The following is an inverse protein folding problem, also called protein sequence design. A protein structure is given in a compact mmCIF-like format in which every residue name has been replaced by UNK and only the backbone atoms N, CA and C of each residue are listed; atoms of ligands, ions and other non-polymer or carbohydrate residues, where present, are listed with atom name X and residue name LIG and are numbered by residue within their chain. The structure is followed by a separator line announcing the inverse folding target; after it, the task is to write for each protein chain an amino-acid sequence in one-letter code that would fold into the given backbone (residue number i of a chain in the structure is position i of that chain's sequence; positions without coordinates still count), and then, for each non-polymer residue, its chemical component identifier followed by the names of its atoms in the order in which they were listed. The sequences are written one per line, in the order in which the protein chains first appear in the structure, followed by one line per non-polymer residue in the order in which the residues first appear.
data_IF_133891063329
#
_entry.id   IF_133891063329
#
_cell.length_a   1.000
_cell.length_b   1.000
_cell.length_c   1.000
_cell.angle_alpha   90.00
_cell.angle_beta   90.00
_cell.angle_gamma   90.00
#
_symmetry.space_group_name_H-M   'P 1'
#
loop_
_entity.id
_entity.type
_entity.pdbx_description
1 polymer ?
#
# COMPACT_ATOMS: atom_id res chain seq x y z
N UNK A 1 -7.53 -33.53 59.79
CA UNK A 1 -8.32 -34.04 60.13
C UNK A 1 -9.95 -33.27 60.90
N UNK A 2 -10.54 -32.90 59.98
CA UNK A 2 -12.38 -32.72 60.32
C UNK A 2 -13.36 -33.09 59.26
N UNK A 3 -13.94 -33.52 58.97
CA UNK A 3 -14.89 -33.75 57.94
C UNK A 3 -16.45 -33.67 58.54
N UNK A 4 -17.04 -32.73 57.99
CA UNK A 4 -18.95 -32.37 57.84
C UNK A 4 -19.35 -33.11 56.67
N UNK A 5 -19.52 -33.97 57.17
CA UNK A 5 -20.76 -34.73 55.83
C UNK A 5 -21.91 -33.73 56.63
N UNK A 6 -22.87 -33.05 54.99
CA UNK A 6 -24.26 -32.56 55.34
C UNK A 6 -24.66 -33.37 53.94
N UNK A 7 -25.80 -34.05 54.49
CA UNK A 7 -26.78 -34.88 53.64
C UNK A 7 -27.86 -34.14 53.59
N UNK A 8 -28.47 -33.87 52.25
CA UNK A 8 -29.30 -33.16 52.04
C UNK A 8 -30.32 -34.03 50.70
N UNK A 9 -31.06 -34.70 51.58
CA UNK A 9 -32.19 -35.36 50.81
C UNK A 9 -33.73 -34.80 50.52
N UNK A 10 -34.27 -34.82 49.35
CA UNK A 10 -35.14 -34.98 49.14
C UNK A 10 -36.01 -33.84 49.09
N UNK A 11 -37.00 -33.16 48.84
CA UNK A 11 -38.52 -33.32 48.51
C UNK A 11 -39.72 -32.07 48.39
N UNK A 12 -40.47 -32.22 47.09
CA UNK A 12 -41.68 -31.14 47.03
C UNK A 12 -40.91 -30.14 45.59
N UNK A 13 -41.64 -30.01 44.66
CA UNK A 13 -42.96 -30.32 44.21
C UNK A 13 -42.91 -30.26 42.51
N UNK A 14 -43.93 -30.95 42.17
CA UNK A 14 -44.84 -30.62 40.41
C UNK A 14 -45.43 -29.50 40.70
N UNK A 15 -45.26 -29.05 39.46
CA UNK A 15 -46.37 -27.44 38.97
C UNK A 15 -45.90 -27.87 37.44
N UNK A 16 -46.60 -28.70 36.66
CA UNK A 16 -47.25 -29.16 35.41
C UNK A 16 -48.16 -27.18 35.49
N UNK A 17 -47.48 -26.47 34.19
CA UNK A 17 -48.88 -26.04 33.66
C UNK A 17 -49.08 -25.93 32.39
N UNK A 18 -49.66 -26.70 31.98
CA UNK A 18 -51.30 -27.08 30.63
C UNK A 18 -51.11 -26.12 29.68
N UNK A 19 -50.91 -26.23 28.72
CA UNK A 19 -51.56 -25.97 27.64
C UNK A 19 -51.92 -24.77 27.09
N UNK A 20 -50.71 -24.20 26.34
CA UNK A 20 -51.54 -22.95 25.05
C UNK A 20 -51.10 -23.41 23.80
N UNK A 21 -52.08 -24.10 23.21
CA UNK A 21 -52.70 -24.54 21.60
C UNK A 21 -53.01 -23.01 20.80
N UNK A 22 -52.82 -23.10 19.58
CA UNK A 22 -52.95 -22.00 18.57
C UNK A 22 -51.47 -21.17 18.32
N UNK A 23 -50.80 -20.93 17.47
CA UNK A 23 -51.19 -21.10 16.20
C UNK A 23 -50.34 -21.76 15.32
N UNK A 24 -50.76 -23.23 14.13
CA UNK A 24 -50.05 -23.49 12.99
C UNK A 24 -50.33 -22.11 12.19
N UNK A 25 -49.28 -21.51 11.63
CA UNK A 25 -49.62 -20.42 10.43
C UNK A 25 -48.48 -21.19 9.45
N UNK A 26 -49.13 -21.71 9.02
CA UNK A 26 -48.86 -21.94 7.14
C UNK A 26 -47.56 -21.17 6.91
N UNK A 27 -47.04 -21.73 6.48
CA UNK A 27 -45.69 -21.71 5.20
C UNK A 27 -45.82 -21.72 4.50
N UNK A 28 -47.07 -22.01 3.71
CA UNK A 28 -47.40 -22.52 2.26
C UNK A 28 -47.67 -21.23 1.59
N UNK A 29 -48.35 -20.23 1.75
CA UNK A 29 -49.03 -19.05 0.89
C UNK A 29 -48.08 -17.75 0.94
N UNK A 30 -46.58 -17.58 1.14
CA UNK A 30 -45.89 -16.34 1.19
C UNK A 30 -45.08 -16.81 0.09
N UNK A 31 -45.09 -17.52 -0.98
CA UNK A 31 -44.34 -17.36 -2.24
C UNK A 31 -45.40 -16.86 -3.80
N UNK A 32 -46.70 -16.39 -3.38
CA UNK A 32 -46.80 -16.03 -4.95
C UNK A 32 -47.68 -14.56 -4.97
N UNK A 33 -46.82 -13.73 -3.70
CA UNK A 33 -47.02 -12.13 -4.57
C UNK A 33 -45.92 -11.35 -3.93
N UNK A 34 -45.51 -10.28 -5.21
CA UNK A 34 -44.44 -9.51 -4.94
C UNK A 34 -43.06 -9.74 -5.07
N UNK A 35 -43.16 -10.21 -6.32
CA UNK A 35 -41.86 -9.87 -7.42
C UNK A 35 -43.21 -9.84 -8.72
N UNK A 36 -43.52 -8.79 -9.45
CA UNK A 36 -43.52 -9.10 -11.02
C UNK A 36 -41.94 -9.09 -11.65
N UNK A 37 -41.38 -9.79 -12.13
CA UNK A 37 -40.27 -10.08 -12.85
C UNK A 37 -40.02 -9.07 -14.23
N UNK A 38 -41.19 -8.57 -14.54
CA UNK A 38 -41.61 -8.14 -15.72
C UNK A 38 -41.67 -6.61 -16.21
N UNK A 39 -40.68 -6.28 -15.56
CA UNK A 39 -40.65 -4.59 -15.56
C UNK A 39 -39.55 -4.53 -15.74
N UNK A 40 -38.12 -5.06 -15.84
CA UNK A 40 -36.70 -4.67 -16.26
C UNK A 40 -36.27 -4.82 -17.81
N UNK A 41 -36.25 -3.63 -18.59
CA UNK A 41 -35.89 -4.34 -19.74
C UNK A 41 -34.80 -4.85 -19.88
N UNK A 42 -34.88 -6.95 -20.62
CA UNK A 42 -33.59 -7.31 -20.90
C UNK A 42 -33.48 -6.49 -22.12
N UNK A 43 -32.23 -6.13 -21.64
CA UNK A 43 -31.32 -5.15 -22.67
C UNK A 43 -29.99 -6.54 -22.66
N UNK A 44 -31.19 -7.14 -23.94
CA UNK A 44 -29.44 -8.05 -24.09
C UNK A 44 -28.49 -7.00 -24.80
N UNK A 45 -27.20 -7.30 -24.44
CA UNK A 45 -26.13 -6.98 -25.05
C UNK A 45 -25.46 -5.96 -24.29
N UNK A 46 -25.97 -5.39 -22.70
CA UNK A 46 -24.88 -4.30 -22.86
C UNK A 46 -23.35 -4.97 -22.06
N UNK A 47 -22.75 -5.50 -23.04
CA UNK A 47 -20.85 -5.92 -22.75
C UNK A 47 -20.38 -4.40 -22.09
N UNK A 48 -20.54 -5.14 -20.94
CA UNK A 48 -19.16 -3.79 -19.89
C UNK A 48 -18.12 -4.63 -20.81
N UNK A 49 -17.41 -3.42 -21.06
CA UNK A 49 -15.94 -3.97 -22.18
C UNK A 49 -15.25 -4.03 -20.82
N UNK A 50 -14.41 -5.76 -20.67
CA UNK A 50 -13.47 -5.79 -19.93
C UNK A 50 -12.61 -5.58 -19.95
N UNK A 51 -11.78 -4.32 -19.75
CA UNK A 51 -10.82 -3.28 -19.60
C UNK A 51 -9.76 -4.34 -19.08
N UNK A 52 -9.23 -5.57 -19.75
CA UNK A 52 -8.21 -6.49 -19.38
C UNK A 52 -6.86 -5.61 -19.23
N UNK A 53 -6.81 -4.45 -19.31
CA UNK A 53 -5.84 -3.64 -19.02
C UNK A 53 -5.60 -2.92 -17.77
N UNK A 54 -7.46 -2.21 -16.87
CA UNK A 54 -7.45 -2.24 -15.88
C UNK A 54 -6.51 -3.24 -14.89
N UNK A 55 -6.99 -4.07 -15.12
CA UNK A 55 -6.59 -4.83 -14.61
C UNK A 55 -5.17 -5.92 -14.36
N UNK A 56 -4.61 -5.20 -15.57
CA UNK A 56 -3.14 -5.33 -15.66
C UNK A 56 -2.49 -4.38 -14.81
N UNK A 57 -3.19 -3.13 -14.14
CA UNK A 57 -1.82 -2.92 -13.03
C UNK A 57 -2.59 -3.09 -11.63
N UNK A 58 -2.93 -4.22 -11.27
CA UNK A 58 -2.57 -5.00 -10.72
C UNK A 58 -1.37 -5.46 -9.77
N UNK A 59 -1.03 -4.20 -8.77
CA UNK A 59 -0.73 -4.80 -7.51
C UNK A 59 0.14 -5.48 -7.37
N UNK A 60 1.23 -5.04 -7.32
CA UNK A 60 2.25 -6.47 -7.37
C UNK A 60 2.87 -6.46 -6.06
N UNK A 61 2.46 -5.91 -4.94
CA UNK A 61 2.65 -6.08 -3.79
C UNK A 61 2.55 -7.12 -3.01
N UNK A 62 3.67 -7.90 -2.55
CA UNK A 62 3.30 -9.19 -1.70
C UNK A 62 2.80 -8.70 -0.37
N UNK A 63 1.44 -9.75 -0.63
CA UNK A 63 0.59 -9.72 0.66
C UNK A 63 1.34 -11.00 1.30
N UNK A 64 1.37 -9.93 2.91
CA UNK A 64 1.70 -11.05 4.45
C UNK A 64 0.84 -11.00 5.13
N UNK A 65 -0.25 -11.97 5.37
CA UNK A 65 -1.09 -11.95 6.49
C UNK A 65 -0.92 -12.58 7.56
N UNK A 66 -1.74 -12.42 8.66
CA UNK A 66 -1.44 -13.16 10.30
C UNK A 66 -2.43 -12.95 11.11
N UNK A 67 -2.55 -14.24 11.16
CA UNK A 67 -3.88 -14.60 11.63
C UNK A 67 -3.35 -15.19 13.13
N UNK A 68 -4.17 -15.67 13.76
CA UNK A 68 -4.18 -16.81 15.78
C UNK A 68 -4.06 -18.24 14.60
N UNK A 69 -4.29 -18.47 13.39
CA UNK A 69 -4.21 -20.22 13.04
C UNK A 69 -2.77 -20.11 12.51
N UNK A 70 -2.46 -19.11 11.82
CA UNK A 70 -0.92 -18.88 10.76
C UNK A 70 -0.60 -17.95 10.43
N UNK A 71 0.74 -17.49 9.47
CA UNK A 71 0.90 -16.93 8.40
C UNK A 71 0.86 -17.87 7.42
N UNK A 72 0.27 -16.58 6.25
CA UNK A 72 -0.18 -16.76 4.98
C UNK A 72 0.96 -15.44 3.91
N UNK A 73 1.38 -16.16 3.88
CA UNK A 73 1.89 -15.39 2.25
C UNK A 73 1.22 -15.98 0.76
N UNK A 74 0.54 -14.69 0.27
CA UNK A 74 -0.51 -14.28 -1.04
C UNK A 74 -1.00 -15.64 -0.78
N UNK A 75 -2.13 -15.44 0.37
CA UNK A 75 -3.32 -16.59 0.69
C UNK A 75 -2.54 -18.29 1.30
N UNK A 76 -1.38 -18.31 1.16
CA UNK A 76 -0.75 -19.88 1.07
C UNK A 76 -0.58 -19.62 2.68
N UNK A 77 -1.00 -20.71 3.27
CA UNK A 77 -0.75 -21.13 5.05
C UNK A 77 0.86 -21.44 4.63
N UNK A 78 1.95 -20.57 5.44
CA UNK A 78 3.48 -20.82 5.02
C UNK A 78 3.95 -21.20 6.64
N UNK A 79 3.32 -21.35 7.91
CA UNK A 79 3.51 -21.68 9.02
C UNK A 79 1.76 -21.78 10.30
N UNK A 80 2.01 -22.38 10.94
CA UNK A 80 0.71 -22.48 11.76
C UNK A 80 1.48 -22.60 12.85
N UNK A 81 0.49 -21.45 13.81
CA UNK A 81 0.69 -20.82 15.27
C UNK A 81 0.27 -21.91 16.03
N UNK A 82 0.48 -22.27 16.84
CA UNK A 82 0.00 -23.09 18.22
C UNK A 82 -0.48 -21.95 18.88
N UNK A 83 -1.68 -22.54 19.39
CA UNK A 83 -2.50 -21.01 20.47
C UNK A 83 -2.02 -20.33 21.21
N UNK A 84 -2.26 -19.19 20.90
CA UNK A 84 -1.98 -17.92 21.47
C UNK A 84 -0.73 -17.46 20.57
N UNK A 85 -0.59 -17.14 19.63
CA UNK A 85 0.67 -16.76 18.63
C UNK A 85 1.70 -16.93 18.74
N UNK A 86 2.02 -18.51 19.35
CA UNK A 86 3.63 -18.87 19.33
C UNK A 86 3.88 -19.54 18.17
N UNK A 87 5.24 -19.16 17.67
CA UNK A 87 6.13 -19.66 16.41
C UNK A 87 6.36 -21.25 17.01
N UNK A 88 6.43 -21.78 16.51
CA UNK A 88 7.22 -23.55 16.70
C UNK A 88 8.74 -23.25 16.65
N UNK A 89 9.47 -23.93 17.63
CA UNK A 89 11.07 -23.57 18.19
C UNK A 89 11.80 -23.80 16.38
N UNK A 90 11.36 -25.19 15.95
CA UNK A 90 11.80 -25.61 14.58
C UNK A 90 11.88 -24.18 13.36
N UNK A 91 10.95 -23.10 13.82
CA UNK A 91 10.59 -22.14 12.62
C UNK A 91 11.57 -20.87 12.52
N UNK A 92 12.66 -21.29 13.74
CA UNK A 92 13.28 -20.07 13.58
C UNK A 92 15.40 -20.75 13.27
N UNK A 93 15.84 -20.33 12.78
CA UNK A 93 17.18 -20.23 12.69
C UNK A 93 18.05 -20.81 13.92
N UNK A 94 17.64 -20.35 15.53
CA UNK A 94 18.76 -20.12 16.38
C UNK A 94 17.52 -20.15 17.09
N UNK A 95 17.57 -20.72 18.37
CA UNK A 95 16.63 -20.56 19.67
C UNK A 95 16.55 -18.70 20.10
N UNK A 96 15.77 -17.99 20.03
CA UNK A 96 15.51 -16.71 20.54
C UNK A 96 15.73 -15.98 18.81
N UNK A 97 16.33 -16.37 17.79
CA UNK A 97 16.36 -15.37 16.92
C UNK A 97 15.35 -14.73 16.05
N UNK A 98 15.68 -13.87 15.32
CA UNK A 98 14.21 -12.59 14.99
C UNK A 98 13.79 -13.44 13.24
N UNK A 99 14.96 -14.50 12.42
CA UNK A 99 14.53 -14.68 11.37
C UNK A 99 14.01 -16.20 11.72
N UNK A 100 12.51 -16.20 10.82
CA UNK A 100 11.77 -17.27 10.55
C UNK A 100 12.27 -17.50 9.44
N UNK A 101 12.63 -18.64 9.04
CA UNK A 101 13.35 -19.37 8.32
C UNK A 101 12.36 -19.68 7.03
N UNK A 102 11.27 -20.34 7.35
CA UNK A 102 10.42 -20.82 6.14
C UNK A 102 9.52 -19.71 5.43
N UNK A 103 9.30 -18.61 6.62
CA UNK A 103 8.85 -17.26 5.78
C UNK A 103 9.78 -16.32 4.69
N UNK A 104 10.99 -16.36 5.53
CA UNK A 104 12.22 -15.71 4.81
C UNK A 104 12.36 -16.57 3.44
N UNK A 105 12.66 -17.38 3.50
CA UNK A 105 12.96 -18.72 2.23
C UNK A 105 11.45 -18.14 0.66
N UNK A 106 10.07 -18.40 1.75
CA UNK A 106 8.79 -18.09 0.55
C UNK A 106 9.06 -16.27 0.01
N UNK A 107 9.76 -15.17 0.90
CA UNK A 107 9.55 -13.60 0.47
C UNK A 107 10.89 -14.13 -0.37
N UNK A 108 11.81 -14.57 -0.03
CA UNK A 108 12.55 -14.17 -0.86
C UNK A 108 13.12 -14.65 -2.79
N UNK A 109 12.49 -15.49 -2.65
CA UNK A 109 11.62 -16.41 -3.78
C UNK A 109 10.46 -15.44 -4.46
N UNK A 110 9.40 -14.78 -3.93
CA UNK A 110 8.61 -13.77 -4.57
C UNK A 110 9.58 -12.73 -4.97
N UNK A 111 10.45 -12.07 -4.12
CA UNK A 111 11.47 -10.57 -4.62
C UNK A 111 12.32 -11.09 -5.90
N UNK A 112 13.01 -12.58 -5.82
CA UNK A 112 13.76 -12.64 -7.34
C UNK A 112 12.94 -12.69 -8.00
N UNK A 113 11.98 -13.31 -7.75
CA UNK A 113 10.39 -13.47 -9.03
C UNK A 113 10.26 -11.93 -9.37
N UNK A 114 10.05 -11.13 -8.50
CA UNK A 114 9.55 -9.75 -8.71
C UNK A 114 10.64 -8.93 -9.52
N UNK A 115 11.92 -9.04 -9.28
CA UNK A 115 13.01 -8.63 -9.79
C UNK A 115 13.49 -8.79 -11.35
N UNK A 116 13.07 -10.09 -11.48
CA UNK A 116 13.26 -11.05 -12.58
C UNK A 116 12.20 -10.39 -13.96
N UNK A 117 10.46 -10.10 -13.53
CA UNK A 117 9.85 -9.53 -13.82
C UNK A 117 10.07 -8.08 -14.41
N UNK A 118 10.31 -7.26 -13.09
CA UNK A 118 11.10 -5.94 -13.72
C UNK A 118 12.28 -5.93 -14.17
N UNK A 119 13.32 -6.91 -14.55
CA UNK A 119 14.38 -6.43 -16.31
C UNK A 119 13.34 -6.71 -17.51
N UNK A 120 12.62 -7.82 -17.50
CA UNK A 120 12.02 -8.39 -18.68
C UNK A 120 11.15 -7.24 -19.17
N UNK A 121 9.92 -6.42 -18.06
CA UNK A 121 9.08 -5.71 -18.35
C UNK A 121 9.82 -4.22 -18.55
N UNK A 122 10.94 -4.08 -17.93
CA UNK A 122 11.51 -2.34 -17.97
C UNK A 122 10.44 -1.32 -17.10
N UNK A 123 9.71 -2.14 -16.63
CA UNK A 123 8.98 -1.19 -15.20
C UNK A 123 9.68 -1.12 -13.95
N UNK A 124 9.53 0.04 -13.36
CA UNK A 124 10.38 0.55 -11.74
C UNK A 124 9.44 -0.97 -10.93
N UNK A 125 10.36 -1.69 -10.16
CA UNK A 125 9.52 -2.38 -9.25
C UNK A 125 9.60 -1.88 -7.97
N UNK A 126 8.78 -1.90 -7.11
CA UNK A 126 8.93 -1.32 -6.05
C UNK A 126 8.83 -2.57 -4.70
N UNK A 127 9.23 -2.59 -3.83
CA UNK A 127 9.45 -3.60 -3.26
C UNK A 127 8.88 -3.77 -1.89
N UNK A 128 7.55 -3.22 -1.82
CA UNK A 128 6.64 -2.99 -0.96
C UNK A 128 6.13 -4.61 -0.29
N UNK A 129 5.96 -4.46 0.83
CA UNK A 129 5.18 -5.50 1.64
C UNK A 129 4.13 -5.54 2.14
N UNK A 130 2.68 -5.42 1.93
CA UNK A 130 1.31 -5.50 2.60
C UNK A 130 1.12 -6.16 3.42
N UNK A 131 1.32 -5.86 4.53
CA UNK A 131 1.22 -7.11 5.83
C UNK A 131 -0.18 -6.35 6.51
N UNK A 132 -0.59 -7.33 6.70
CA UNK A 132 -2.24 -7.76 7.02
C UNK A 132 -2.35 -8.43 8.54
N UNK A 133 -2.57 -8.08 9.26
CA UNK A 133 -2.54 -9.08 11.12
C UNK A 133 -4.02 -8.24 12.23
N UNK A 134 -4.46 -8.87 12.80
CA UNK A 134 -5.01 -8.93 13.24
C UNK A 134 -4.80 -8.02 15.01
N UNK A 135 -5.47 -7.17 15.62
CA UNK A 135 -5.40 -6.23 16.60
C UNK A 135 -4.72 -6.79 17.39
N UNK A 136 -5.01 -8.37 18.21
CA UNK A 136 -3.79 -8.82 18.69
C UNK A 136 -2.55 -9.53 18.67
N UNK A 137 -2.06 -8.91 17.82
CA UNK A 137 -1.04 -9.63 17.42
C UNK A 137 -0.01 -9.23 18.38
N UNK A 138 0.91 -9.70 19.23
CA UNK A 138 1.90 -9.41 19.82
C UNK A 138 3.13 -8.97 19.15
N UNK A 139 3.25 -7.56 19.79
CA UNK A 139 4.37 -7.08 19.23
C UNK A 139 5.91 -7.91 18.39
N UNK A 140 6.10 -8.40 19.83
CA UNK A 140 7.28 -9.53 19.71
C UNK A 140 7.10 -10.27 17.79
N UNK A 141 5.57 -10.97 17.79
CA UNK A 141 5.85 -11.56 16.10
C UNK A 141 5.59 -10.79 15.58
N UNK A 142 5.17 -9.18 15.52
CA UNK A 142 5.35 -7.99 14.42
C UNK A 142 6.86 -7.82 13.89
N UNK A 143 7.13 -7.33 15.26
CA UNK A 143 9.05 -7.04 14.94
C UNK A 143 9.92 -8.52 13.67
N UNK A 144 9.32 -9.70 14.17
CA UNK A 144 9.92 -11.03 13.62
C UNK A 144 9.97 -11.13 12.62
N UNK A 145 8.25 -10.06 12.20
CA UNK A 145 7.75 -10.68 10.84
C UNK A 145 8.31 -9.37 9.95
N UNK A 146 8.39 -8.22 9.97
CA UNK A 146 9.15 -7.26 9.71
C UNK A 146 10.56 -7.29 9.45
N UNK A 147 11.46 -7.82 10.43
CA UNK A 147 12.68 -8.14 10.74
C UNK A 147 13.15 -8.91 9.37
N UNK A 148 12.38 -10.22 9.45
CA UNK A 148 11.95 -11.37 8.37
C UNK A 148 12.08 -10.74 7.28
N UNK A 149 10.87 -10.16 6.89
CA UNK A 149 10.76 -9.04 5.61
C UNK A 149 11.83 -8.46 4.98
N UNK A 150 12.84 -7.58 5.89
CA UNK A 150 13.92 -6.67 5.39
C UNK A 150 14.49 -7.48 5.15
N UNK A 151 14.57 -8.44 5.63
CA UNK A 151 16.45 -9.61 5.13
C UNK A 151 15.94 -10.47 4.00
N UNK A 152 14.88 -10.17 3.81
CA UNK A 152 13.92 -11.13 2.23
C UNK A 152 14.49 -9.75 1.15
N UNK A 153 14.57 -8.73 1.09
CA UNK A 153 14.79 -7.71 0.59
C UNK A 153 13.47 -6.36 0.26
N UNK A 154 12.97 -6.69 1.31
CA UNK A 154 11.81 -5.38 1.03
C UNK A 154 11.99 -4.43 2.16
N UNK A 155 11.78 -3.28 1.26
CA UNK A 155 12.36 -1.93 2.17
C UNK A 155 10.80 -1.04 2.48
N UNK A 156 10.02 -1.48 2.17
CA UNK A 156 8.61 -0.78 2.31
C UNK A 156 7.30 -1.60 3.06
N UNK A 157 6.82 -0.96 3.90
CA UNK A 157 5.57 -1.78 4.36
C UNK A 157 4.56 -1.75 4.89
N UNK A 158 3.37 -1.64 4.05
CA UNK A 158 2.12 -0.98 4.30
C UNK A 158 1.87 -1.89 5.69
N UNK A 159 1.34 -1.50 6.52
CA UNK A 159 0.75 -1.81 7.70
C UNK A 159 -0.72 -2.11 7.34
N UNK A 160 -1.73 -2.47 7.51
CA UNK A 160 -2.75 -2.86 7.33
C UNK A 160 -3.54 -4.19 9.27
N UNK A 161 -4.26 -3.19 10.16
CA UNK A 161 -4.48 -3.93 10.90
C UNK A 161 -5.85 -4.11 10.40
N UNK A 162 -6.30 -5.84 11.29
CA UNK A 162 -7.84 -6.34 10.80
C UNK A 162 -8.28 -6.58 12.45
N UNK A 163 -9.50 -5.85 11.96
CA UNK A 163 -10.32 -6.12 13.15
C UNK A 163 -11.15 -6.99 13.43
N UNK A 164 -11.05 -7.96 14.50
CA UNK A 164 -11.56 -9.70 14.57
C UNK A 164 -13.20 -8.79 14.20
N UNK A 165 -13.46 -9.69 13.11
CA UNK A 165 -15.08 -9.43 12.84
C UNK A 165 -16.15 -10.31 14.15
N UNK A 166 -16.67 -8.73 14.85
CA UNK A 166 -17.81 -10.01 15.69
C UNK A 166 -18.65 -10.11 14.61
N UNK A 167 -18.63 -11.13 14.02
CA UNK A 167 -19.81 -11.90 13.29
C UNK A 167 -20.84 -11.38 12.73
N UNK A 168 -20.03 -10.77 11.62
CA UNK A 168 -21.17 -10.07 10.57
C UNK A 168 -20.79 -8.80 9.72
N UNK A 169 -19.60 -8.12 10.03
CA UNK A 169 -19.21 -6.85 9.21
C UNK A 169 -17.92 -7.44 8.03
N UNK A 170 -17.76 -6.38 7.60
CA UNK A 170 -17.07 -6.53 6.25
C UNK A 170 -15.25 -5.51 6.96
N UNK A 171 -14.53 -6.27 6.03
CA UNK A 171 -13.05 -5.67 6.52
C UNK A 171 -12.51 -4.11 6.24
N UNK A 172 -12.29 -3.49 7.40
CA UNK A 172 -11.02 -1.92 6.82
C UNK A 172 -10.32 -1.67 7.38
N UNK A 173 -9.48 -1.39 5.88
CA UNK A 173 -8.41 -2.06 5.85
C UNK A 173 -7.59 -0.36 6.29
N UNK A 174 -6.82 0.10 7.78
CA UNK A 174 -6.55 1.39 7.60
C UNK A 174 -4.99 1.11 7.80
N UNK A 175 -4.37 2.19 6.74
CA UNK A 175 -2.94 2.77 6.53
C UNK A 175 -2.49 2.81 7.18
N UNK A 176 -1.68 2.38 8.01
CA UNK A 176 -0.59 3.06 9.07
C UNK A 176 0.69 3.33 8.31
N UNK A 177 1.10 4.51 8.05
CA UNK A 177 2.56 4.85 7.95
C UNK A 177 2.82 5.08 9.25
N UNK A 178 3.88 4.41 9.54
CA UNK A 178 4.94 4.56 10.88
C UNK A 178 5.81 5.39 10.34
N UNK A 179 5.75 7.11 10.84
CA UNK A 179 7.06 7.36 10.96
C UNK A 179 7.56 7.18 11.89
N UNK A 180 8.84 7.25 12.04
CA UNK A 180 9.42 5.93 13.08
C UNK A 180 9.73 7.86 14.04
N UNK A 181 9.43 7.75 15.39
CA UNK A 181 9.78 8.90 16.20
C UNK A 181 11.37 9.14 16.50
N UNK A 182 11.23 10.10 16.17
CA UNK A 182 12.95 11.22 16.64
C UNK A 182 12.55 11.33 17.96
N UNK A 183 13.70 10.22 18.60
CA UNK A 183 13.75 10.64 20.13
C UNK A 183 14.92 11.57 20.21
N UNK A 184 13.81 12.89 20.38
CA UNK A 184 14.63 14.14 20.60
C UNK A 184 14.86 14.36 22.10
N UNK A 185 16.03 13.85 22.51
CA UNK A 185 16.39 14.62 23.50
C UNK A 185 16.54 16.00 24.03
N UNK A 186 16.26 16.97 24.20
CA UNK A 186 16.77 18.09 24.97
C UNK A 186 18.42 18.32 24.50
N UNK A 187 19.32 18.85 23.76
CA UNK A 187 20.86 19.68 23.93
C UNK A 187 20.49 20.90 25.46
N UNK A 188 21.47 20.62 25.93
CA UNK A 188 21.75 22.10 26.63
C UNK A 188 22.24 23.00 26.03
N UNK A 189 21.88 24.34 25.78
CA UNK A 189 22.27 25.39 25.66
C UNK A 189 24.21 25.39 26.16
N UNK A 190 24.89 25.95 24.94
CA UNK A 190 26.29 26.10 24.75
C UNK A 190 26.83 24.89 24.81
N UNK A 191 27.81 24.43 23.35
CA UNK A 191 28.88 24.37 23.03
C UNK A 191 28.77 24.91 21.46
N UNK A 192 30.15 25.84 21.18
CA UNK A 192 30.40 26.20 20.16
C UNK A 192 30.88 24.58 19.02
N UNK A 193 30.43 24.06 18.29
CA UNK A 193 31.18 22.84 17.41
C UNK A 193 31.01 23.15 15.79
N UNK A 194 32.68 23.51 15.66
CA UNK A 194 33.43 23.30 14.49
C UNK A 194 32.67 23.26 13.21
N UNK A 195 33.07 23.84 11.81
CA UNK A 195 32.98 23.18 10.62
C UNK A 195 33.28 21.57 10.17
N UNK A 196 32.45 20.42 10.34
CA UNK A 196 32.51 19.55 9.65
C UNK A 196 32.36 19.67 7.88
N UNK A 197 33.12 19.47 6.92
CA UNK A 197 32.91 19.79 5.89
C UNK A 197 32.84 18.50 4.94
N UNK A 198 31.54 18.08 4.68
CA UNK A 198 30.91 16.54 4.37
C UNK A 198 30.84 17.02 2.53
N UNK A 199 31.85 16.04 2.05
CA UNK A 199 32.13 15.74 0.77
C UNK A 199 30.72 15.14 -0.29
N UNK A 200 30.65 15.73 -0.90
CA UNK A 200 29.57 15.03 -2.04
C UNK A 200 29.66 14.00 -2.45
N UNK A 201 28.80 13.08 -3.00
CA UNK A 201 29.22 11.67 -4.23
C UNK A 201 28.43 12.25 -5.48
N UNK A 202 28.89 12.16 -6.44
CA UNK A 202 29.18 12.33 -7.59
C UNK A 202 27.85 11.48 -8.52
N UNK A 203 27.05 12.35 -8.82
CA UNK A 203 25.69 11.84 -9.64
C UNK A 203 26.42 11.70 -11.36
N UNK A 204 26.08 10.44 -11.85
CA UNK A 204 26.50 10.44 -12.97
C UNK A 204 25.59 10.88 -14.09
N UNK A 205 25.59 11.98 -15.20
CA UNK A 205 24.99 12.57 -16.30
C UNK A 205 24.48 11.22 -17.32
N UNK A 206 23.44 10.76 -17.42
CA UNK A 206 22.69 9.60 -18.34
C UNK A 206 22.92 10.71 -19.80
N UNK A 207 23.42 10.74 -20.51
CA UNK A 207 23.79 10.97 -22.33
C UNK A 207 22.34 10.27 -23.05
N UNK A 208 21.38 11.04 -23.57
CA UNK A 208 20.69 10.44 -24.76
C UNK A 208 21.38 10.38 -26.06
N UNK A 209 21.44 8.78 -26.22
CA UNK A 209 21.86 8.62 -27.87
C UNK A 209 20.53 8.37 -28.88
N UNK A 210 20.50 8.51 -29.75
CA UNK A 210 19.53 8.49 -31.07
C UNK A 210 19.53 6.74 -31.22
N UNK A 211 17.91 6.15 -31.96
CA UNK A 211 18.14 5.21 -31.61
C UNK A 211 18.36 4.68 -33.37
N UNK A 212 19.07 3.86 -33.78
CA UNK A 212 18.52 3.53 -35.61
C UNK A 212 17.44 2.61 -35.61
N UNK A 213 16.89 2.51 -36.67
CA UNK A 213 15.77 2.31 -37.10
C UNK A 213 15.77 0.49 -37.16
N UNK A 214 14.72 -0.37 -37.46
CA UNK A 214 14.62 -1.42 -37.32
C UNK A 214 13.85 -2.23 -38.44
N UNK A 215 14.17 -2.54 -39.58
CA UNK A 215 13.52 -2.76 -40.88
C UNK A 215 13.79 -4.53 -40.63
N UNK A 216 13.00 -4.98 -40.77
CA UNK A 216 12.80 -6.55 -41.64
C UNK A 216 13.81 -7.88 -41.08
N UNK A 217 13.18 -8.75 -40.58
CA UNK A 217 13.15 -10.19 -41.30
C UNK A 217 12.43 -11.38 -40.58
N UNK A 218 11.46 -11.53 -40.94
CA UNK A 218 10.46 -12.58 -40.93
C UNK A 218 11.32 -14.09 -41.18
N UNK A 219 11.11 -14.95 -40.29
CA UNK A 219 10.86 -16.56 -41.00
C UNK A 219 12.02 -17.58 -40.49
N UNK A 220 11.92 -19.06 -40.18
CA UNK A 220 12.17 -19.97 -40.23
C UNK A 220 11.54 -20.93 -38.89
N UNK A 221 10.66 -21.60 -38.94
CA UNK A 221 9.87 -22.69 -38.55
C UNK A 221 10.94 -23.74 -39.34
N UNK A 222 12.18 -24.60 -38.88
CA UNK A 222 12.33 -25.70 -39.07
C UNK A 222 12.54 -26.77 -37.40
N UNK A 223 11.96 -27.77 -37.16
CA UNK A 223 12.21 -28.86 -35.89
C UNK A 223 13.01 -29.40 -35.56
N UNK A 224 13.24 -30.12 -34.27
CA UNK A 224 13.80 -31.46 -34.14
C UNK A 224 13.24 -31.97 -32.85
N UNK A 225 12.36 -32.87 -33.25
CA UNK A 225 12.17 -34.41 -32.32
C UNK A 225 13.11 -34.46 -31.91
N UNK A 226 13.85 -34.75 -30.54
CA UNK A 226 14.48 -35.77 -30.64
C UNK A 226 14.75 -35.47 -29.03
N UNK A 227 13.89 -36.44 -28.25
CA UNK A 227 14.17 -36.77 -26.56
C UNK A 227 15.15 -37.77 -26.43
N UNK A 228 15.63 -37.41 -25.25
CA UNK A 228 15.46 -38.82 -24.26
C UNK A 228 16.76 -39.88 -24.62
N UNK A 229 17.85 -40.15 -25.55
CA UNK A 229 18.67 -41.23 -25.55
C UNK A 229 20.23 -41.54 -25.07
N UNK A 230 20.48 -40.27 -24.19
CA UNK A 230 22.35 -39.96 -23.77
C UNK A 230 22.35 -40.12 -22.25
N UNK A 231 22.58 -40.76 -21.68
CA UNK A 231 22.94 -41.31 -20.71
C UNK A 231 23.73 -40.23 -19.40
N UNK A 232 23.62 -40.34 -18.50
CA UNK A 232 23.27 -41.11 -17.56
C UNK A 232 25.27 -41.64 -17.41
N UNK A 233 25.94 -40.81 -16.11
CA UNK A 233 27.01 -41.20 -15.77
C UNK A 233 27.84 -40.37 -14.44
N UNK A 234 27.90 -41.49 -13.44
CA UNK A 234 28.75 -41.51 -12.04
C UNK A 234 29.64 -40.32 -12.16
N UNK A 235 29.16 -40.25 -10.66
CA UNK A 235 30.72 -40.16 -10.07
C UNK A 235 31.52 -39.65 -10.49
N UNK A 236 32.74 -38.74 -10.04
CA UNK A 236 33.97 -38.57 -10.03
C UNK A 236 34.43 -37.16 -9.46
N UNK A 237 35.02 -36.72 -8.58
CA UNK A 237 36.54 -36.07 -7.59
C UNK A 237 36.92 -34.96 -7.74
N UNK A 238 37.14 -33.81 -7.18
CA UNK A 238 38.20 -32.52 -7.10
C UNK A 238 38.81 -32.86 -7.80
N UNK A 239 39.19 -31.66 -8.78
CA UNK A 239 40.41 -31.16 -9.27
C UNK A 239 40.27 -29.13 -8.99
N UNK A 240 41.27 -28.99 -8.44
CA UNK A 240 42.08 -27.78 -8.09
C UNK A 240 42.68 -27.59 -9.25
N UNK A 241 42.08 -26.09 -9.93
CA UNK A 241 43.40 -25.16 -10.86
C UNK A 241 42.95 -23.96 -10.78
N UNK A 242 44.27 -23.54 -10.47
CA UNK A 242 44.73 -22.59 -11.25
C UNK A 242 44.39 -21.54 -11.98
N UNK A 243 43.90 -20.24 -10.69
CA UNK A 243 44.67 -18.68 -11.46
C UNK A 243 45.45 -19.25 -12.70
N UNK A 244 44.81 -18.15 -13.50
CA UNK A 244 45.66 -17.60 -15.13
C UNK A 244 45.20 -15.65 -14.89
N UNK A 245 46.01 -14.58 -14.28
CA UNK A 245 45.94 -13.64 -15.00
C UNK A 245 46.34 -13.19 -16.08
N UNK A 246 45.16 -12.54 -17.04
CA UNK A 246 45.16 -12.28 -18.18
C UNK A 246 45.28 -10.65 -17.95
N UNK A 247 46.47 -9.93 -18.49
CA UNK A 247 47.17 -8.80 -18.12
C UNK A 247 47.15 -8.03 -19.74
N UNK A 248 45.82 -7.22 -20.04
CA UNK A 248 46.31 -6.45 -20.94
C UNK A 248 47.07 -5.37 -21.20
N UNK A 249 47.64 -4.59 -21.99
CA UNK A 249 48.13 -3.45 -22.46
C UNK A 249 47.41 -2.51 -22.61
N UNK A 250 46.99 -1.81 -22.03
CA UNK A 250 46.31 -0.17 -22.21
C UNK A 250 47.21 0.41 -23.86
N UNK A 251 46.52 0.68 -24.48
CA UNK A 251 46.78 1.42 -25.72
C UNK A 251 46.02 3.08 -25.67
N UNK A 252 47.42 3.65 -25.29
CA UNK A 252 46.66 5.40 -24.90
C UNK A 252 46.30 5.87 -26.22
N UNK A 253 45.74 6.02 -26.86
CA UNK A 253 44.25 6.65 -27.85
C UNK A 253 44.91 8.46 -27.73
N UNK A 254 45.83 8.78 -28.38
CA UNK A 254 46.08 10.48 -27.91
C UNK A 254 45.40 11.31 -28.84
N UNK A 255 44.22 11.98 -28.33
CA UNK A 255 42.62 12.82 -29.02
C UNK A 255 43.30 14.11 -29.21
N UNK A 256 43.37 14.34 -30.38
CA UNK A 256 43.62 16.32 -31.18
C UNK A 256 42.56 17.42 -30.20
N UNK A 257 43.66 18.25 -30.09
CA UNK A 257 43.19 19.22 -29.18
C UNK A 257 41.77 20.14 -30.07
N UNK A 258 40.50 19.26 -29.47
CA UNK A 258 39.19 20.32 -29.76
C UNK A 258 39.10 21.46 -29.15
N UNK A 259 39.04 22.54 -30.65
CA UNK A 259 39.02 23.99 -29.75
C UNK A 259 37.92 24.34 -28.86
N UNK A 260 38.22 25.15 -27.35
CA UNK A 260 36.83 25.29 -26.61
C UNK A 260 36.13 26.25 -27.00
N UNK A 261 35.08 25.92 -27.50
CA UNK A 261 34.57 27.37 -27.54
C UNK A 261 33.60 27.61 -26.24
N UNK A 262 34.03 29.10 -26.09
CA UNK A 262 33.47 29.65 -24.80
C UNK A 262 32.26 29.61 -24.69
N UNK A 263 30.96 28.59 -23.76
CA UNK A 263 29.98 28.08 -23.47
C UNK A 263 29.48 29.34 -22.39
N UNK A 264 28.95 30.54 -22.52
CA UNK A 264 28.76 32.22 -21.84
C UNK A 264 27.97 30.78 -21.21
N UNK A 265 28.29 30.71 -19.65
CA UNK A 265 27.55 30.33 -18.41
C UNK A 265 26.57 31.14 -18.24
N UNK A 266 25.80 30.70 -18.27
CA UNK A 266 23.82 31.37 -18.44
C UNK A 266 23.80 30.32 -16.79
N UNK A 267 23.59 31.80 -15.89
CA UNK A 267 23.70 31.80 -14.23
C UNK A 267 22.08 30.40 -13.85
N UNK A 268 22.03 29.36 -14.27
CA UNK A 268 20.89 28.72 -13.88
C UNK A 268 20.73 28.48 -12.43
N UNK A 269 19.54 29.63 -12.18
CA UNK A 269 19.64 29.82 -10.43
C UNK A 269 18.80 28.40 -10.40
N UNK A 270 19.30 27.93 -9.10
CA UNK A 270 18.92 26.65 -8.69
C UNK A 270 16.64 26.71 -8.21
N UNK A 271 16.03 25.90 -9.34
CA UNK A 271 15.19 26.25 -8.96
C UNK A 271 14.79 25.68 -7.54
N UNK A 272 14.35 26.07 -6.47
CA UNK A 272 13.84 26.06 -5.29
C UNK A 272 12.93 24.50 -5.39
N UNK A 273 13.55 23.38 -5.28
CA UNK A 273 12.93 22.17 -5.24
C UNK A 273 11.83 22.01 -4.73
N UNK A 274 10.04 22.06 -5.13
CA UNK A 274 9.22 21.94 -4.17
C UNK A 274 8.58 20.95 -3.67
N UNK A 275 8.29 20.62 -2.43
CA UNK A 275 8.32 19.49 -1.68
C UNK A 275 6.70 19.01 -1.76
N UNK A 276 6.59 18.23 -2.07
CA UNK A 276 4.46 17.83 -1.92
C UNK A 276 3.89 18.56 -1.04
N UNK A 277 2.80 18.81 -1.22
CA UNK A 277 1.91 19.11 -0.41
C UNK A 277 1.36 18.46 0.59
N UNK A 278 0.97 17.56 0.06
CA UNK A 278 0.28 16.60 0.79
C UNK A 278 -1.27 16.94 1.17
N UNK A 279 -1.86 16.84 0.01
CA UNK A 279 -3.36 17.96 0.19
C UNK A 279 -4.44 16.81 0.50
N UNK A 280 -5.30 16.86 1.16
CA UNK A 280 -6.09 16.05 2.67
C UNK A 280 -6.93 17.19 2.56
N UNK A 281 -7.74 16.51 2.21
CA UNK A 281 -9.71 17.07 1.77
C UNK A 281 -10.63 16.05 2.97
N UNK A 282 -11.42 16.63 4.23
CA UNK A 282 -11.71 16.24 5.53
C UNK A 282 -13.10 16.21 5.23
N UNK A 283 -14.31 15.69 4.59
CA UNK A 283 -15.20 16.02 4.41
C UNK A 283 -16.27 15.23 5.97
N UNK A 284 -16.62 16.41 6.39
CA UNK A 284 -17.07 16.06 7.66
C UNK A 284 -19.07 16.56 7.71
N UNK A 285 -19.78 16.24 8.49
CA UNK A 285 -21.04 16.40 8.90
C UNK A 285 -21.54 18.08 8.46
N UNK A 286 -20.28 18.87 9.21
CA UNK A 286 -20.88 20.52 9.57
C UNK A 286 -19.79 21.27 7.94
N UNK A 287 -19.55 20.43 7.34
CA UNK A 287 -18.74 20.94 5.97
C UNK A 287 -17.54 20.46 5.67
N UNK A 288 -16.49 20.78 4.62
CA UNK A 288 -14.89 20.54 4.23
C UNK A 288 -14.13 21.21 4.88
N UNK A 289 -13.22 20.64 5.22
CA UNK A 289 -11.76 21.07 5.39
C UNK A 289 -10.84 20.32 5.10
N UNK A 290 -9.86 21.52 4.65
CA UNK A 290 -9.09 21.26 3.72
C UNK A 290 -7.50 21.59 4.47
N UNK A 291 -6.56 20.17 4.42
CA UNK A 291 -5.15 20.57 5.00
C UNK A 291 -4.20 20.33 4.02
N UNK A 292 -3.00 21.11 3.86
CA UNK A 292 -1.69 20.88 3.74
C UNK A 292 -0.67 20.73 4.50
N UNK A 293 0.13 19.74 4.12
CA UNK A 293 1.15 19.25 5.70
C UNK A 293 0.83 19.33 7.30
N UNK A 294 -0.84 18.58 7.03
CA UNK A 294 -1.46 18.71 8.44
C UNK A 294 -1.87 20.23 9.23
N UNK A 295 -1.61 21.14 8.35
CA UNK A 295 -2.57 22.39 8.86
C UNK A 295 -3.88 22.83 7.91
N UNK A 296 -4.82 23.49 8.52
CA UNK A 296 -5.96 23.73 8.00
C UNK A 296 -5.67 25.07 7.38
N UNK A 297 -6.63 24.66 5.60
CA UNK A 297 -5.81 26.19 5.08
C UNK A 297 -7.12 27.32 5.73
N UNK A 298 -6.86 28.38 5.28
CA UNK A 298 -8.13 29.35 6.04
C UNK A 298 -8.75 29.18 4.91
N UNK A 299 -9.92 29.96 5.30
CA UNK A 299 -11.61 30.17 4.46
C UNK A 299 -11.12 30.62 3.21
N UNK A 300 -11.45 30.58 2.07
CA UNK A 300 -11.25 30.88 0.82
C UNK A 300 -10.00 30.75 -0.03
N UNK A 301 -9.17 29.59 0.27
CA UNK A 301 -8.27 29.33 0.08
C UNK A 301 -7.03 30.16 -0.21
N UNK A 302 -6.25 31.53 0.30
CA UNK A 302 -5.13 31.75 0.15
C UNK A 302 -3.96 31.45 0.73
N UNK A 303 -3.27 30.35 -0.53
CA UNK A 303 -2.44 29.95 -0.42
C UNK A 303 -0.95 30.84 0.38
N UNK A 304 -0.53 31.04 1.65
CA UNK A 304 0.52 31.45 2.01
C UNK A 304 0.13 32.71 2.72
N UNK A 305 -0.66 33.13 3.61
CA UNK A 305 -0.93 33.93 4.69
C UNK A 305 -0.83 32.92 5.80
N UNK A 306 -0.56 33.51 6.52
CA UNK A 306 -0.10 32.22 8.21
C UNK A 306 -1.95 32.82 8.59
N UNK A 307 -2.34 31.43 8.80
CA UNK A 307 -3.71 31.40 9.37
C UNK A 307 -4.29 31.78 10.36
N UNK A 308 -5.19 32.57 10.91
CA UNK A 308 -5.28 32.93 12.13
C UNK A 308 -5.25 32.53 12.70
N UNK A 309 -4.88 32.58 14.18
CA UNK A 309 -4.94 32.01 15.60
C UNK A 309 -6.15 32.06 16.34
N UNK A 310 -7.34 31.66 16.60
CA UNK A 310 -7.42 29.63 16.65
C UNK A 310 -7.86 29.40 14.68
N UNK A 311 -7.14 28.16 14.24
CA UNK A 311 -7.69 28.48 12.80
C UNK A 311 -8.75 27.62 12.77
N UNK A 312 -9.54 28.48 11.92
CA UNK A 312 -10.92 28.20 11.35
C UNK A 312 -11.18 26.23 11.43
N UNK A 313 -11.92 25.73 12.30
CA UNK A 313 -11.86 24.02 12.17
C UNK A 313 -12.64 23.82 10.66
N UNK A 314 -12.90 24.53 9.74
CA UNK A 314 -13.50 23.92 8.44
C UNK A 314 -13.57 25.33 8.04
N UNK A 315 -12.56 24.63 6.70
CA UNK A 315 -12.52 25.66 5.18
C UNK A 315 -13.54 26.01 4.72
N UNK A 316 -14.64 24.84 4.23
CA UNK A 316 -15.52 25.44 3.78
C UNK A 316 -17.36 25.29 4.52
N UNK A 317 -17.92 25.79 5.68
CA UNK A 317 -18.76 25.23 6.11
C UNK A 317 -19.81 24.84 5.39
N UNK A 318 -20.97 24.42 5.61
CA UNK A 318 -22.29 24.17 4.57
C UNK A 318 -23.61 25.03 4.99
N UNK A 319 -23.73 25.54 3.61
CA UNK A 319 -24.45 26.56 3.48
C UNK A 319 -26.01 25.55 3.21
N UNK A 320 -26.85 26.26 4.16
CA UNK A 320 -28.56 25.38 3.86
C UNK A 320 -28.03 23.97 3.91
N UNK A 321 -27.40 23.56 4.66
CA UNK A 321 -26.89 22.23 4.59
C UNK A 321 -26.60 21.48 3.25
N UNK A 322 -25.89 22.26 2.30
CA UNK A 322 -25.42 21.58 1.51
C UNK A 322 -23.62 22.08 1.24
N UNK A 323 -23.39 21.29 1.10
CA UNK A 323 -21.92 21.46 0.91
C UNK A 323 -21.20 22.52 -0.51
N UNK A 324 -20.58 23.29 0.12
CA UNK A 324 -20.34 24.41 -1.16
C UNK A 324 -19.31 24.31 -2.23
N UNK A 325 -19.59 23.24 -2.69
CA UNK A 325 -18.68 22.36 -3.98
C UNK A 325 -18.21 23.68 -4.75
N UNK A 326 -18.96 24.82 -4.99
CA UNK A 326 -17.94 25.66 -5.84
C UNK A 326 -16.92 26.39 -5.41
N UNK A 327 -16.93 26.66 -3.72
CA UNK A 327 -15.87 26.84 -3.26
C UNK A 327 -14.72 25.99 -3.23
N UNK A 328 -14.83 24.87 -3.21
CA UNK A 328 -13.92 23.85 -2.75
C UNK A 328 -13.50 24.07 -4.23
N UNK A 329 -14.16 23.65 -5.38
CA UNK A 329 -13.56 23.61 -7.09
C UNK A 329 -12.71 25.07 -7.09
N UNK A 330 -12.83 25.78 -6.63
CA UNK A 330 -12.24 26.98 -6.72
C UNK A 330 -10.87 26.96 -6.15
N UNK A 331 -10.71 26.58 -4.91
CA UNK A 331 -9.56 26.30 -4.07
C UNK A 331 -8.61 25.70 -4.50
N UNK A 332 -9.16 24.59 -5.21
CA UNK A 332 -8.31 23.24 -5.97
C UNK A 332 -7.77 23.84 -7.25
N UNK A 333 -8.49 24.66 -7.99
CA UNK A 333 -7.36 25.35 -8.77
C UNK A 333 -6.72 26.15 -8.73
N UNK A 334 -6.91 27.06 -7.45
CA UNK A 334 -6.05 27.66 -6.79
C UNK A 334 -4.62 26.60 -6.30
N UNK A 335 -5.07 26.26 -5.47
CA UNK A 335 -3.69 25.40 -5.04
C UNK A 335 -3.09 24.36 -6.08
N UNK A 336 -3.78 24.17 -7.11
CA UNK A 336 -2.95 23.32 -8.64
C UNK A 336 -1.94 24.23 -9.02
N UNK A 337 -2.95 25.48 -9.02
CA UNK A 337 -2.33 26.42 -9.52
C UNK A 337 -1.17 27.21 -9.09
N UNK A 338 -0.69 27.22 -7.71
CA UNK A 338 0.12 27.48 -7.25
C UNK A 338 1.24 26.20 -6.46
N UNK A 339 1.09 24.78 -6.95
CA UNK A 339 1.89 23.72 -6.65
C UNK A 339 1.67 22.67 -8.15
N UNK A 340 2.26 23.24 -9.27
CA UNK A 340 1.59 22.23 -10.15
C UNK A 340 2.64 21.11 -10.07
N UNK A 341 3.06 20.56 -9.73
CA UNK A 341 3.97 19.08 -9.02
C UNK A 341 3.06 18.38 -8.55
N UNK A 342 2.31 18.83 -7.69
CA UNK A 342 1.12 17.92 -6.75
C UNK A 342 0.32 17.36 -7.69
N UNK A 343 0.68 16.22 -7.39
CA UNK A 343 -0.28 14.79 -8.44
C UNK A 343 -1.12 14.12 -7.74
N UNK A 344 -1.04 14.54 -6.24
CA UNK A 344 -1.92 13.60 -5.28
C UNK A 344 -3.16 14.50 -4.43
N UNK A 345 -3.85 13.91 -3.76
CA UNK A 345 -4.75 13.93 -3.16
C UNK A 345 -5.53 13.14 -2.17
N UNK A 346 -5.70 13.32 -0.92
CA UNK A 346 -6.06 12.09 0.36
C UNK A 346 -7.65 12.98 0.66
N UNK A 347 -8.08 11.92 0.34
CA UNK A 347 -10.38 12.45 1.02
C UNK A 347 -10.21 11.24 1.82
N UNK A 348 -10.54 12.28 3.14
CA UNK A 348 -11.03 11.46 4.28
C UNK A 348 -12.26 12.04 4.78
N UNK A 349 -13.20 10.93 4.30
CA UNK A 349 -14.95 11.21 4.77
C UNK A 349 -15.22 10.67 5.99
N UNK A 350 -16.02 11.29 7.02
CA UNK A 350 -16.65 10.38 8.02
C UNK A 350 -17.89 9.89 7.75
N UNK A 351 -18.37 8.64 8.46
CA UNK A 351 -18.85 7.35 8.06
C UNK A 351 -20.56 7.91 7.80
N UNK A 352 -21.11 9.33 8.52
CA UNK A 352 -21.75 9.54 8.74
C UNK A 352 -22.70 10.34 7.18
N UNK A 353 -21.32 10.67 6.49
CA UNK A 353 -21.87 11.37 5.44
C UNK A 353 -22.27 10.21 4.39
N UNK A 354 -23.48 11.32 3.66
CA UNK A 354 -23.86 10.39 2.56
C UNK A 354 -22.89 10.28 1.46
N UNK A 355 -23.34 8.91 0.99
CA UNK A 355 -22.47 8.67 -0.33
C UNK A 355 -22.42 9.79 -1.31
N UNK A 356 -23.16 10.28 -2.35
CA UNK A 356 -23.33 11.36 -2.75
C UNK A 356 -22.61 12.41 -2.77
N UNK A 357 -22.10 12.79 -1.62
CA UNK A 357 -21.24 13.76 -1.56
C UNK A 357 -20.10 13.82 -1.55
N UNK A 358 -19.54 12.79 -0.79
CA UNK A 358 -18.36 11.76 -1.35
C UNK A 358 -17.86 11.82 -2.67
N UNK A 359 -18.58 11.29 -3.17
CA UNK A 359 -18.81 10.92 -4.79
C UNK A 359 -18.30 12.34 -5.63
N UNK A 360 -19.38 13.42 -5.53
CA UNK A 360 -18.94 14.55 -5.57
C UNK A 360 -17.63 15.19 -6.07
N UNK A 361 -17.71 15.32 -4.19
CA UNK A 361 -15.94 15.71 -4.18
C UNK A 361 -14.71 15.28 -4.78
N UNK A 362 -14.43 13.64 -4.55
CA UNK A 362 -13.93 12.93 -5.70
C UNK A 362 -14.08 12.94 -7.08
N UNK A 363 -14.98 13.42 -8.07
CA UNK A 363 -15.16 14.29 -9.33
C UNK A 363 -14.79 15.41 -9.37
N UNK A 364 -14.57 16.40 -8.34
CA UNK A 364 -14.62 17.95 -8.41
C UNK A 364 -12.74 17.67 -8.47
N UNK A 365 -12.07 16.74 -7.62
CA UNK A 365 -10.82 16.14 -7.40
C UNK A 365 -10.16 15.69 -8.76
N UNK A 366 -10.71 15.14 -9.29
CA UNK A 366 -10.72 14.46 -10.74
C UNK A 366 -10.97 15.34 -11.96
N UNK A 367 -11.86 16.85 -11.84
CA UNK A 367 -12.30 17.35 -12.84
C UNK A 367 -10.77 18.39 -13.80
N UNK A 368 -11.50 17.81 -15.30
CA UNK A 368 -10.73 18.73 -15.84
C UNK A 368 -10.32 20.00 -16.21
N UNK A 369 -9.39 20.55 -15.79
CA UNK A 369 -8.32 22.31 -16.10
C UNK A 369 -7.45 22.76 -16.72
N UNK A 370 -7.80 23.16 -18.26
CA UNK A 370 -7.21 23.17 -19.02
C UNK A 370 -6.79 21.87 -19.79
N UNK A 371 -7.56 20.84 -20.14
CA UNK A 371 -7.85 19.45 -20.74
C UNK A 371 -6.25 18.48 -19.36
N UNK A 372 -6.00 19.14 -18.41
CA UNK A 372 -5.21 17.81 -17.48
C UNK A 372 -6.18 17.93 -16.62
N UNK A 373 -6.35 16.53 -15.84
CA UNK A 373 -6.80 16.43 -14.25
C UNK A 373 -6.16 17.35 -13.17
N UNK A 374 -7.05 17.97 -12.08
CA UNK A 374 -6.15 18.36 -11.26
C UNK A 374 -5.16 17.40 -10.22
N UNK A 375 -5.96 16.41 -9.45
CA UNK A 375 -5.14 15.42 -9.08
C UNK A 375 -5.85 14.35 -9.65
N UNK A 376 -4.41 13.41 -10.63
CA UNK A 376 -4.51 12.49 -10.73
C UNK A 376 -4.44 11.18 -10.07
N UNK A 377 -3.73 11.13 -8.91
CA UNK A 377 -4.05 10.24 -8.28
C UNK A 377 -5.10 10.87 -6.45
N UNK A 378 -5.77 10.13 -6.63
CA UNK A 378 -7.11 10.34 -5.69
C UNK A 378 -6.76 9.28 -4.51
N UNK A 379 -6.70 9.16 -3.26
CA UNK A 379 -6.81 8.33 -2.17
C UNK A 379 -7.39 8.36 -1.00
N UNK A 380 -8.75 7.55 -0.96
CA UNK A 380 -9.76 7.45 -0.01
C UNK A 380 -9.62 6.86 1.47
N UNK A 381 -10.04 7.56 1.96
CA UNK A 381 -9.90 7.23 3.31
C UNK A 381 -11.15 7.41 4.11
N UNK A 382 -11.86 6.31 5.04
CA UNK A 382 -13.06 6.56 6.15
C UNK A 382 -12.68 6.22 6.94
N UNK A 383 -13.22 7.55 8.14
CA UNK A 383 -13.26 8.01 9.20
C UNK A 383 -14.02 7.75 10.32
N UNK A 384 -13.99 6.72 11.74
CA UNK A 384 -15.48 6.98 12.32
C UNK A 384 -14.62 7.80 13.64
N UNK A 385 -14.79 8.92 12.82
CA UNK A 385 -14.78 10.39 14.48
C UNK A 385 -16.03 10.07 14.94
#
# INVERSE_FOLDING_TARGET
MFGWRIVFILCFGLLIPTANASQALSTAQCQKACINPSLFPTTSSIQLPLSAQAYRMVQFKTSLSVSPSGIYVDGVKQISLRSGWKLPKKTLRRTGSYLILPLYKRLLARYKRRKALAKRTKHPTHNDLLLFFDQDLPYGLLTKLLYTGGQAGFGEFDLAVCHPFKKGTRCEARIFLLCPPMIGGLPPANSRCGTFARAQPKTPTLRIEKAPQLDTLTGALKGNKQLAKWMGFKSLKKTTSSRTTNKRPAKTQKVPPTKRRKVSRRKVTPRKEQRPLNLTIHIKPKGISLLVYGHPIPTHCSPGKASPKPPPALTFPNKQNKMDLAGLTTCLKKIKKASPRESRAIIVANRNIKYKNVIQVLDLTNTKHKGKRLFPYVVFSATSE
#
